data_IF_992605047796
#
_entry.id   IF_992605047796
#
_cell.length_a   1.000
_cell.length_b   1.000
_cell.length_c   1.000
_cell.angle_alpha   90.00
_cell.angle_beta   90.00
_cell.angle_gamma   90.00
#
_symmetry.space_group_name_H-M   'P 1'
#
loop_
_entity.id
_entity.type
_entity.pdbx_description
1 polymer ?
#
# COMPACT_ATOMS: atom_id res chain seq x y z
N UNK A 1 -26.17 -4.82 27.70
CA UNK A 1 -26.07 -4.81 26.10
C UNK A 1 -24.55 -5.42 25.81
N UNK A 2 -24.44 -6.68 25.00
CA UNK A 2 -23.30 -7.15 24.42
C UNK A 2 -22.90 -6.76 23.06
N UNK A 3 -21.25 -6.77 22.89
CA UNK A 3 -20.93 -6.43 21.88
C UNK A 3 -21.21 -7.24 20.64
N UNK A 4 -21.80 -7.21 19.56
CA UNK A 4 -22.33 -7.61 18.46
C UNK A 4 -21.34 -7.56 17.41
N UNK A 5 -20.23 -9.00 17.11
CA UNK A 5 -19.29 -8.60 16.36
C UNK A 5 -20.05 -8.51 14.82
N UNK A 6 -20.42 -7.75 14.06
CA UNK A 6 -20.82 -8.09 12.57
C UNK A 6 -19.30 -7.52 11.84
N UNK A 7 -18.35 -7.76 11.48
CA UNK A 7 -17.51 -7.53 10.49
C UNK A 7 -17.49 -7.73 9.02
N UNK A 8 -17.62 -6.52 8.21
CA UNK A 8 -18.06 -6.37 6.79
C UNK A 8 -16.26 -5.86 6.24
N UNK A 9 -15.67 -7.21 5.83
CA UNK A 9 -14.48 -7.07 5.00
C UNK A 9 -14.68 -6.01 3.37
N UNK A 10 -13.80 -5.65 2.86
CA UNK A 10 -13.87 -5.16 1.93
C UNK A 10 -13.27 -6.00 0.69
N UNK A 11 -13.38 -6.83 -0.74
CA UNK A 11 -12.84 -7.44 -1.21
C UNK A 11 -11.44 -7.00 -1.53
N UNK A 12 -10.73 -8.09 -1.10
CA UNK A 12 -9.48 -7.85 -1.69
C UNK A 12 -8.97 -6.91 -3.20
N UNK A 13 -9.68 -7.31 -4.42
CA UNK A 13 -9.62 -7.47 -5.17
C UNK A 13 -9.58 -5.96 -5.80
N UNK A 14 -9.91 -4.82 -4.67
CA UNK A 14 -10.37 -3.70 -5.14
C UNK A 14 -8.81 -2.54 -5.10
N UNK A 15 -8.97 -1.67 -5.84
CA UNK A 15 -7.62 -0.95 -5.63
C UNK A 15 -7.81 0.27 -4.22
N UNK A 16 -6.76 0.75 -3.55
CA UNK A 16 -7.08 1.47 -2.84
C UNK A 16 -7.74 3.01 -2.68
N UNK A 17 -7.62 3.43 -3.52
CA UNK A 17 -8.77 4.44 -4.32
C UNK A 17 -9.88 4.80 -3.65
N UNK A 18 -9.98 3.12 -4.25
CA UNK A 18 -11.90 2.96 -3.92
C UNK A 18 -12.25 2.60 -2.26
N UNK A 19 -11.50 2.07 -1.86
CA UNK A 19 -11.42 1.89 -0.25
C UNK A 19 -11.40 3.34 0.53
N UNK A 20 -10.91 3.54 0.17
CA UNK A 20 -10.40 5.65 0.59
C UNK A 20 -11.95 6.41 0.82
N UNK A 21 -12.26 6.24 -0.85
CA UNK A 21 -13.64 6.33 -1.13
C UNK A 21 -14.83 5.83 -0.51
N UNK A 22 -14.72 4.65 0.08
CA UNK A 22 -16.02 3.80 0.44
C UNK A 22 -15.61 4.09 2.04
N UNK A 23 -14.80 4.68 2.54
CA UNK A 23 -14.69 5.03 3.79
C UNK A 23 -15.07 6.23 4.27
N UNK A 24 -14.77 7.27 3.13
CA UNK A 24 -15.10 8.51 3.00
C UNK A 24 -16.63 8.87 2.90
N UNK A 25 -17.22 7.74 2.39
CA UNK A 25 -18.99 7.58 1.95
C UNK A 25 -19.46 6.91 3.17
N UNK A 26 -18.89 6.56 4.17
CA UNK A 26 -19.61 5.88 5.19
C UNK A 26 -19.85 3.92 4.98
N UNK A 27 -19.39 3.82 3.96
CA UNK A 27 -19.93 2.37 4.02
C UNK A 27 -18.38 1.35 4.70
N UNK A 28 -17.27 1.69 5.20
CA UNK A 28 -16.64 1.03 5.90
C UNK A 28 -15.99 2.15 7.04
N UNK A 29 -16.03 1.66 8.15
CA UNK A 29 -15.42 2.83 9.42
C UNK A 29 -14.22 2.77 9.07
N UNK A 30 -13.22 1.75 8.68
CA UNK A 30 -11.79 2.26 8.56
C UNK A 30 -11.44 1.34 7.80
N UNK A 31 -10.10 1.23 7.28
CA UNK A 31 -9.12 0.63 6.73
C UNK A 31 -8.10 0.70 7.56
N UNK A 32 -7.50 -0.36 7.22
CA UNK A 32 -5.85 -0.92 7.70
C UNK A 32 -5.42 -1.77 6.74
N UNK A 33 -4.06 -1.39 6.68
CA UNK A 33 -3.52 -2.12 5.45
C UNK A 33 -2.13 -1.07 5.12
N UNK A 34 -0.96 -1.31 4.27
CA UNK A 34 -0.12 -0.26 3.50
C UNK A 34 -0.52 0.87 2.43
N UNK A 35 -1.46 1.32 3.42
CA UNK A 35 -2.09 2.78 3.05
C UNK A 35 -1.22 3.92 2.83
N UNK A 36 -0.25 4.12 1.64
CA UNK A 36 0.49 5.65 1.75
C UNK A 36 -0.36 6.48 1.65
N UNK A 37 -0.01 7.45 2.16
CA UNK A 37 -0.75 9.03 2.91
C UNK A 37 -0.34 10.01 1.79
N UNK A 38 -1.37 10.23 0.81
CA UNK A 38 -1.10 11.30 -0.06
C UNK A 38 -1.93 13.01 0.25
N UNK A 39 -1.25 13.88 -0.30
CA UNK A 39 -2.43 14.66 0.16
C UNK A 39 -3.73 15.06 -0.56
N UNK A 40 -3.80 14.25 -1.75
CA UNK A 40 -5.61 14.39 -2.57
C UNK A 40 -6.13 13.50 -1.29
N UNK A 41 -5.68 11.99 -0.72
CA UNK A 41 -6.40 11.25 -0.09
C UNK A 41 -6.90 11.90 1.41
N UNK A 42 -5.78 13.00 1.97
CA UNK A 42 -6.08 13.39 3.56
C UNK A 42 -7.03 14.59 2.93
N UNK A 43 -7.95 14.61 2.00
CA UNK A 43 -8.98 15.66 1.61
C UNK A 43 -10.14 14.70 2.01
N UNK A 44 -9.62 13.36 1.59
CA UNK A 44 -11.33 12.65 1.78
C UNK A 44 -11.32 11.86 2.95
N UNK A 45 -10.39 11.97 4.09
CA UNK A 45 -10.49 10.99 5.19
C UNK A 45 -9.42 11.29 5.83
N UNK A 46 -9.46 11.43 7.13
CA UNK A 46 -8.37 11.39 8.15
C UNK A 46 -7.28 10.12 8.17
N UNK A 47 -6.39 10.14 8.76
CA UNK A 47 -5.34 9.34 9.15
C UNK A 47 -4.69 9.56 10.50
N UNK A 48 -4.77 7.66 10.83
CA UNK A 48 -3.55 8.06 12.10
C UNK A 48 -2.60 8.38 11.95
N UNK A 49 -1.77 8.74 13.23
CA UNK A 49 -0.33 8.93 12.84
C UNK A 49 0.59 7.52 11.89
N UNK A 50 1.17 8.22 11.47
CA UNK A 50 2.56 7.14 10.60
C UNK A 50 2.87 6.28 11.54
N UNK A 51 2.86 4.78 10.88
CA UNK A 51 3.06 3.67 11.67
C UNK A 51 4.60 3.13 10.93
N UNK A 52 4.82 3.46 9.71
CA UNK A 52 6.04 2.89 8.99
C UNK A 52 6.02 4.47 8.25
N UNK A 53 7.47 4.47 8.17
CA UNK A 53 8.12 5.38 7.14
C UNK A 53 8.56 5.30 6.11
N UNK A 54 7.93 5.24 5.02
CA UNK A 54 8.06 4.76 3.50
C UNK A 54 8.70 5.19 2.54
N UNK A 55 10.09 5.49 1.89
CA UNK A 55 10.37 5.98 0.56
C UNK A 55 10.12 4.80 -0.80
N UNK A 56 9.85 5.71 -2.04
CA UNK A 56 10.47 4.58 -2.70
C UNK A 56 12.07 4.82 -3.31
N UNK A 57 12.23 3.58 -3.39
CA UNK A 57 13.64 3.23 -4.29
C UNK A 57 13.45 2.42 -5.99
N UNK A 58 14.79 2.82 -6.52
CA UNK A 58 15.35 2.12 -7.62
C UNK A 58 15.97 1.18 -7.46
N UNK A 59 15.64 -0.35 -7.91
CA UNK A 59 16.32 -1.69 -8.24
C UNK A 59 16.78 -1.76 -9.30
N UNK A 60 18.14 -1.91 -9.34
CA UNK A 60 18.46 -2.29 -11.36
C UNK A 60 19.46 -3.89 -10.93
N UNK A 61 18.77 -4.43 -12.00
CA UNK A 61 19.96 -5.46 -11.93
C UNK A 61 21.03 -5.59 -12.16
N UNK A 62 22.31 -6.07 -10.99
CA UNK A 62 23.42 -5.97 -11.36
C UNK A 62 23.80 -6.84 -12.14
N UNK A 63 24.37 -6.33 -13.51
CA UNK A 63 25.51 -6.57 -14.34
C UNK A 63 26.33 -7.46 -13.79
N UNK A 64 26.52 -8.92 -13.92
CA UNK A 64 28.11 -9.92 -14.27
C UNK A 64 28.95 -9.18 -14.56
N UNK A 65 30.20 -8.57 -14.35
CA UNK A 65 31.27 -8.99 -15.42
C UNK A 65 31.49 -9.87 -16.04
N UNK A 66 31.47 -10.90 -16.85
CA UNK A 66 31.60 -11.60 -17.54
C UNK A 66 33.74 -11.55 -17.71
N UNK A 67 34.20 -11.66 -16.51
CA UNK A 67 35.71 -12.00 -17.26
C UNK A 67 35.70 -12.79 -18.71
N UNK A 68 35.59 -12.01 -19.81
CA UNK A 68 36.00 -13.02 -21.09
C UNK A 68 37.05 -13.24 -21.42
N UNK A 69 37.78 -14.28 -21.18
CA UNK A 69 39.36 -14.47 -21.78
C UNK A 69 39.16 -14.71 -23.02
N UNK A 70 39.30 -14.39 -24.15
CA UNK A 70 39.40 -13.98 -25.55
C UNK A 70 40.79 -14.82 -26.36
N UNK A 71 41.52 -15.08 -25.07
CA UNK A 71 42.25 -15.72 -25.85
C UNK A 71 42.65 -17.31 -25.19
N UNK A 72 41.10 -17.67 -24.47
CA UNK A 72 40.83 -19.20 -24.06
C UNK A 72 40.85 -20.05 -25.41
N UNK A 73 41.25 -19.84 -26.76
CA UNK A 73 41.11 -20.57 -28.03
C UNK A 73 42.49 -20.93 -28.31
#
# INVERSE_FOLDING_TARGET
MGFIPDIQLLQSNKPYSESIEAVAKGHYDIIIGDVTITAARKELVDFSPIIIDTSIGIIARRTSNVNIDLLSF
#
